data_IF_712285473070
#
_entry.id   IF_712285473070
#
_cell.length_a   1.000
_cell.length_b   1.000
_cell.length_c   1.000
_cell.angle_alpha   90.00
_cell.angle_beta   90.00
_cell.angle_gamma   90.00
#
_symmetry.space_group_name_H-M   'P 1'
#
loop_
_entity.id
_entity.type
_entity.pdbx_description
1 polymer ?
#
# COMPACT_ATOMS: atom_id res chain seq x y z
N UNK A 1 1.96 -27.95 9.36
CA UNK A 1 2.42 -26.71 9.90
C UNK A 1 3.47 -26.37 9.31
N UNK A 2 4.08 -24.77 9.06
CA UNK A 2 4.71 -24.22 8.68
C UNK A 2 5.70 -23.76 10.15
N UNK A 3 6.14 -24.29 10.87
CA UNK A 3 7.20 -23.40 12.07
C UNK A 3 7.86 -22.13 12.26
N UNK A 4 8.09 -21.47 10.71
CA UNK A 4 8.15 -20.22 10.51
C UNK A 4 7.19 -19.37 9.90
N UNK A 5 6.06 -19.97 10.08
CA UNK A 5 5.16 -19.34 9.35
C UNK A 5 4.82 -18.20 10.57
N UNK A 6 4.57 -16.81 9.95
CA UNK A 6 4.21 -15.60 10.94
C UNK A 6 2.52 -15.46 10.64
N UNK A 7 2.02 -15.18 11.72
CA UNK A 7 0.57 -14.78 11.85
C UNK A 7 0.54 -13.60 12.38
N UNK A 8 0.04 -12.70 11.39
CA UNK A 8 -0.43 -11.22 11.77
C UNK A 8 -1.78 -10.69 11.24
N UNK A 9 -2.49 -9.46 11.85
CA UNK A 9 -4.10 -9.69 11.37
C UNK A 9 -3.95 -8.01 12.02
N UNK A 10 -5.29 -7.41 11.63
CA UNK A 10 -6.03 -6.06 12.31
C UNK A 10 -6.79 -6.49 13.08
N UNK A 11 -6.76 -6.75 14.13
CA UNK A 11 -7.94 -6.89 15.11
C UNK A 11 -8.73 -6.28 15.95
N UNK A 12 -9.91 -5.96 15.75
CA UNK A 12 -10.66 -5.41 16.52
C UNK A 12 -10.45 -4.96 18.01
N UNK A 13 -10.24 -3.84 18.29
CA UNK A 13 -10.16 -3.30 20.13
C UNK A 13 -10.50 -3.77 20.69
N UNK A 14 -11.48 -4.95 20.40
CA UNK A 14 -12.11 -5.81 21.40
C UNK A 14 -11.33 -7.33 21.32
N UNK A 15 -11.31 -7.67 20.36
CA UNK A 15 -10.39 -8.74 20.33
C UNK A 15 -8.40 -8.28 20.71
N UNK A 16 -8.16 -7.20 20.17
CA UNK A 16 -6.48 -6.45 20.78
C UNK A 16 -6.60 -6.79 22.16
N UNK A 17 -7.43 -6.11 23.25
CA UNK A 17 -7.80 -5.97 24.56
C UNK A 17 -7.52 -7.40 25.06
N UNK A 18 -8.80 -8.34 24.64
CA UNK A 18 -8.19 -9.97 24.93
C UNK A 18 -7.33 -10.50 24.46
N UNK A 19 -6.71 -10.57 23.41
CA UNK A 19 -5.48 -11.35 22.74
C UNK A 19 -4.32 -10.51 23.48
N UNK A 20 -4.24 -9.33 23.66
CA UNK A 20 -2.78 -8.72 24.86
C UNK A 20 -3.15 -9.50 26.24
N UNK A 21 -4.11 -8.90 26.21
CA UNK A 21 -4.56 -10.03 27.97
C UNK A 21 -4.02 -10.93 28.17
N UNK A 22 -4.38 -12.35 26.97
CA UNK A 22 -3.91 -13.32 27.03
C UNK A 22 -2.41 -13.62 26.67
N UNK A 23 -1.68 -12.80 26.37
CA UNK A 23 -0.05 -12.71 25.67
C UNK A 23 -0.03 -13.49 24.73
N UNK A 24 -1.11 -13.61 23.77
CA UNK A 24 -1.42 -13.84 22.49
C UNK A 24 -1.42 -13.00 21.31
N UNK A 25 -0.67 -11.64 21.55
CA UNK A 25 -1.11 -10.45 20.51
C UNK A 25 0.11 -9.55 21.33
N UNK A 26 0.91 -9.36 20.33
CA UNK A 26 1.64 -8.08 20.45
C UNK A 26 1.89 -7.11 19.57
N UNK A 27 1.97 -5.94 20.11
CA UNK A 27 1.73 -4.85 18.93
C UNK A 27 3.41 -4.62 18.01
N UNK A 28 2.73 -4.87 16.76
CA UNK A 28 4.09 -4.85 15.48
C UNK A 28 4.74 -3.59 15.03
N UNK A 29 3.19 -3.14 14.59
CA UNK A 29 3.14 -1.32 14.08
C UNK A 29 1.94 -0.69 14.36
N UNK A 30 1.97 0.82 13.81
CA UNK A 30 0.91 0.99 14.27
C UNK A 30 0.03 1.66 12.69
N UNK A 31 -0.86 1.63 12.68
CA UNK A 31 -1.88 1.93 10.86
C UNK A 31 -2.04 3.36 11.40
N UNK A 32 -1.37 3.92 10.02
CA UNK A 32 -1.63 5.53 9.54
C UNK A 32 -3.05 5.73 8.10
N UNK A 33 -3.83 6.72 8.67
CA UNK A 33 -4.32 7.28 7.81
C UNK A 33 -3.19 8.72 7.38
N UNK A 34 -3.09 9.10 5.76
CA UNK A 34 -2.79 9.61 5.08
C UNK A 34 -3.27 10.88 4.12
N UNK A 35 -3.16 11.77 4.17
CA UNK A 35 -4.32 12.58 3.24
C UNK A 35 -2.93 13.75 1.99
N UNK A 36 -3.00 13.51 1.16
CA UNK A 36 -2.58 13.69 0.05
C UNK A 36 -2.45 15.24 -0.50
N UNK A 37 -1.92 16.56 -0.50
CA UNK A 37 -2.38 17.53 -0.92
C UNK A 37 -2.08 17.58 -2.67
N UNK A 38 -3.57 17.85 -3.08
CA UNK A 38 -4.07 17.90 -4.49
C UNK A 38 -3.58 19.27 -5.01
N UNK A 39 -2.90 20.25 -4.33
CA UNK A 39 -2.60 21.08 -4.97
C UNK A 39 -0.99 21.32 -5.17
N UNK A 40 0.00 20.23 -4.67
CA UNK A 40 1.58 20.17 -5.11
C UNK A 40 1.87 19.95 -6.39
N UNK A 41 2.83 20.90 -6.85
CA UNK A 41 3.37 21.48 -7.93
C UNK A 41 3.55 20.06 -8.63
N UNK A 42 4.97 19.28 -8.30
CA UNK A 42 5.54 18.41 -9.35
C UNK A 42 4.53 17.54 -9.29
N UNK A 43 2.89 17.51 -9.19
CA UNK A 43 1.73 16.40 -9.83
C UNK A 43 2.02 16.66 -11.17
N UNK A 44 2.20 18.00 -11.69
CA UNK A 44 1.76 18.40 -13.33
C UNK A 44 3.30 17.63 -14.09
N UNK A 45 4.11 17.18 -13.65
CA UNK A 45 5.29 17.16 -14.19
C UNK A 45 5.00 15.38 -14.45
N UNK A 46 3.93 14.65 -13.83
CA UNK A 46 3.61 13.09 -14.14
C UNK A 46 2.38 13.07 -15.11
N UNK A 47 3.06 12.12 -15.87
CA UNK A 47 1.49 11.40 -16.82
C UNK A 47 1.00 10.09 -16.36
N UNK A 48 -0.20 10.37 -15.91
CA UNK A 48 -1.05 9.00 -15.41
C UNK A 48 -2.05 8.32 -16.34
N UNK A 49 -2.12 6.97 -16.79
CA UNK A 49 -2.43 6.42 -17.58
C UNK A 49 -3.85 4.89 -17.23
N UNK A 50 -4.76 5.02 -17.09
CA UNK A 50 -5.06 3.97 -16.86
C UNK A 50 -4.90 2.91 -17.33
N UNK A 51 -4.62 1.68 -17.08
CA UNK A 51 -4.33 0.66 -17.64
C UNK A 51 -5.48 -1.11 -17.17
N UNK A 52 -5.49 -2.13 -17.69
CA UNK A 52 -6.16 -3.38 -17.58
C UNK A 52 -5.16 -4.26 -17.44
N UNK A 53 -5.15 -5.23 -16.11
CA UNK A 53 -4.51 -6.01 -15.80
C UNK A 53 -4.64 -7.26 -17.43
N UNK A 54 -5.54 -7.56 -17.80
CA UNK A 54 -5.67 -8.38 -19.16
C UNK A 54 -4.42 -8.18 -20.25
N UNK A 55 -4.23 -6.47 -20.33
CA UNK A 55 -2.76 -6.56 -21.26
C UNK A 55 -1.44 -7.32 -20.58
N UNK A 56 -1.34 -8.14 -21.37
CA UNK A 56 0.34 -9.12 -20.86
C UNK A 56 1.56 -7.63 -21.00
N UNK A 57 1.46 -6.81 -21.82
CA UNK A 57 2.58 -5.91 -21.33
C UNK A 57 2.45 -5.36 -19.98
N UNK A 58 1.32 -4.87 -19.62
CA UNK A 58 0.82 -3.93 -18.40
C UNK A 58 1.65 -5.34 -17.27
N UNK A 59 1.14 -6.78 -17.34
CA UNK A 59 1.62 -7.97 -16.34
C UNK A 59 3.54 -8.10 -16.52
N UNK A 60 3.68 -7.79 -17.65
CA UNK A 60 4.92 -8.02 -17.43
C UNK A 60 5.82 -6.58 -17.25
N UNK A 61 5.11 -5.38 -17.25
CA UNK A 61 5.96 -4.32 -16.39
C UNK A 61 5.65 -4.29 -14.96
N UNK A 62 4.43 -5.09 -14.33
CA UNK A 62 4.17 -4.95 -12.94
C UNK A 62 5.42 -5.77 -12.20
N UNK A 63 5.55 -7.26 -12.82
CA UNK A 63 6.97 -8.41 -12.49
C UNK A 63 8.20 -7.61 -12.49
N UNK A 64 8.53 -6.87 -13.65
CA UNK A 64 10.03 -6.21 -13.56
C UNK A 64 10.25 -4.90 -12.82
N UNK A 65 9.02 -4.59 -12.42
CA UNK A 65 8.81 -3.30 -11.23
C UNK A 65 8.46 -3.83 -9.92
N UNK A 66 7.97 -4.99 -9.89
CA UNK A 66 8.31 -5.99 -8.56
C UNK A 66 9.40 -6.34 -8.13
N UNK A 67 10.18 -6.43 -9.12
CA UNK A 67 11.46 -6.97 -8.60
C UNK A 67 12.40 -5.83 -8.67
N UNK A 68 12.21 -4.73 -9.29
CA UNK A 68 12.87 -3.57 -8.35
C UNK A 68 12.33 -3.07 -7.40
N UNK A 69 11.49 -3.53 -6.84
CA UNK A 69 10.68 -2.80 -5.90
C UNK A 69 11.86 -4.11 -4.44
N UNK A 70 12.39 -4.89 -4.58
CA UNK A 70 11.94 -5.63 -3.52
C UNK A 70 13.97 -4.99 -2.58
N UNK A 71 14.60 -4.61 -3.61
CA UNK A 71 16.02 -4.62 -3.20
C UNK A 71 15.72 -3.04 -2.09
N UNK A 72 15.03 -2.49 -2.84
CA UNK A 72 14.62 -1.31 -2.08
C UNK A 72 13.56 -1.32 -0.59
N UNK A 73 13.35 -2.45 -0.04
CA UNK A 73 12.78 -2.74 0.75
C UNK A 73 13.66 -3.28 1.93
N UNK A 74 14.73 -4.27 1.47
CA UNK A 74 15.93 -4.77 2.34
C UNK A 74 15.36 -5.55 3.51
N UNK A 75 15.18 -5.73 5.03
CA UNK A 75 14.82 -6.33 5.90
C UNK A 75 12.94 -6.21 5.90
N UNK A 76 12.61 -5.35 5.32
CA UNK A 76 10.94 -5.22 5.64
C UNK A 76 9.95 -6.62 5.21
N UNK A 77 9.25 -7.00 5.73
CA UNK A 77 7.75 -7.78 5.34
C UNK A 77 7.10 -7.00 4.38
N UNK A 78 6.62 -7.62 3.21
CA UNK A 78 5.88 -6.81 2.55
C UNK A 78 4.87 -7.89 1.68
N UNK A 79 3.65 -7.72 1.31
CA UNK A 79 3.36 -8.70 0.62
C UNK A 79 3.25 -8.76 -0.64
N UNK A 80 2.95 -10.00 -1.37
CA UNK A 80 3.60 -10.18 -3.00
C UNK A 80 2.72 -8.89 -3.54
N UNK A 81 3.50 -8.47 -5.13
CA UNK A 81 2.93 -7.73 -5.54
C UNK A 81 3.16 -7.81 -7.30
N UNK A 82 3.23 -9.50 -7.63
CA UNK A 82 3.25 -9.81 -8.46
C UNK A 82 1.71 -9.05 -9.70
N UNK A 83 2.27 -9.75 -10.64
CA UNK A 83 1.26 -9.32 -11.67
C UNK A 83 0.13 -10.52 -11.39
N UNK A 84 0.18 -12.12 -10.97
CA UNK A 84 -0.51 -12.68 -10.74
C UNK A 84 -1.76 -11.92 -9.59
N UNK A 85 -0.66 -11.55 -8.49
CA UNK A 85 -1.26 -11.62 -7.11
C UNK A 85 -2.17 -10.33 -7.33
N UNK A 86 -2.11 -9.05 -8.30
CA UNK A 86 -2.69 -8.31 -8.62
C UNK A 86 -3.56 -8.26 -9.31
N UNK A 87 -4.14 -9.42 -10.49
CA UNK A 87 -4.68 -9.78 -11.47
C UNK A 87 -5.66 -10.30 -10.17
N UNK A 88 -5.81 -11.04 -9.27
CA UNK A 88 -6.41 -11.97 -8.41
C UNK A 88 -6.94 -10.76 -7.34
N UNK A 89 -6.27 -10.13 -6.93
CA UNK A 89 -6.50 -9.61 -6.09
C UNK A 89 -7.05 -8.20 -6.03
N UNK A 90 -7.04 -7.46 -7.63
CA UNK A 90 -7.51 -6.06 -8.25
C UNK A 90 -8.71 -6.04 -8.89
N UNK A 91 -8.24 -6.88 -10.01
CA UNK A 91 -9.05 -6.88 -11.17
C UNK A 91 -10.60 -7.88 -12.00
N UNK A 92 -10.10 -9.16 -10.24
CA UNK A 92 -10.56 -10.17 -10.59
C UNK A 92 -11.67 -10.31 -8.94
N UNK A 93 -11.26 -8.93 -8.39
CA UNK A 93 -12.60 -8.89 -7.02
C UNK A 93 -13.84 -8.72 -6.63
N UNK A 94 -14.55 -9.83 -6.41
CA UNK A 94 -15.52 -9.95 -6.34
C UNK A 94 -16.63 -8.92 -6.03
N UNK A 95 -15.95 -7.84 -5.10
CA UNK A 95 -17.19 -7.11 -4.58
C UNK A 95 -16.53 -5.58 -4.61
N UNK A 96 -15.78 -5.45 -5.06
CA UNK A 96 -14.66 -4.10 -5.15
C UNK A 96 -14.44 -3.86 -6.46
N UNK A 97 -14.61 -2.51 -7.14
CA UNK A 97 -14.47 -1.81 -8.04
C UNK A 97 -13.09 -1.06 -7.86
N UNK A 98 -11.55 -1.63 -8.45
CA UNK A 98 -10.25 -0.66 -8.59
C UNK A 98 -10.00 -0.64 -9.61
N UNK A 99 -9.82 0.76 -10.01
CA UNK A 99 -9.21 1.05 -10.87
C UNK A 99 -7.54 1.69 -11.00
N UNK A 100 -6.65 0.52 -11.85
CA UNK A 100 -5.24 0.44 -12.31
C UNK A 100 -4.55 1.82 -13.00
N UNK A 101 -3.59 2.37 -12.21
CA UNK A 101 -2.84 3.66 -13.01
C UNK A 101 -1.35 3.60 -13.37
N UNK A 102 -1.00 3.42 -14.44
CA UNK A 102 0.45 3.61 -14.97
C UNK A 102 0.54 4.68 -14.73
N UNK A 103 2.00 4.89 -14.10
CA UNK A 103 2.71 6.68 -13.54
C UNK A 103 4.11 6.51 -14.74
N UNK A 104 3.80 7.66 -15.17
CA UNK A 104 5.13 7.79 -15.62
C UNK A 104 6.01 9.55 -15.63
N UNK A 105 7.02 9.51 -15.84
CA UNK A 105 7.58 10.52 -16.67
C UNK A 105 6.98 11.46 -17.97
N UNK A 106 7.03 12.54 -18.26
CA UNK A 106 6.53 13.22 -19.56
C UNK A 106 7.12 12.69 -20.49
N UNK A 107 8.60 12.27 -20.85
CA UNK A 107 8.94 12.06 -21.65
C UNK A 107 10.16 10.49 -21.32
N UNK A 108 9.52 9.99 -20.78
CA UNK A 108 9.57 8.59 -20.55
C UNK A 108 8.84 7.68 -20.71
N UNK A 109 8.53 6.62 -21.89
CA UNK A 109 7.74 5.75 -22.36
C UNK A 109 7.52 5.17 -21.27
N UNK A 110 8.05 4.16 -20.70
CA UNK A 110 8.58 3.29 -19.53
C UNK A 110 7.16 3.88 -18.38
N UNK A 111 6.14 3.00 -18.08
CA UNK A 111 6.15 3.09 -15.83
C UNK A 111 7.11 3.31 -15.23
N UNK A 112 7.28 3.68 -14.25
CA UNK A 112 8.47 4.00 -13.30
C UNK A 112 7.44 3.23 -11.94
N UNK A 113 6.26 2.97 -12.07
CA UNK A 113 5.39 2.94 -10.71
C UNK A 113 3.85 2.50 -11.55
N UNK A 114 3.04 1.83 -10.69
CA UNK A 114 1.50 1.64 -10.93
C UNK A 114 0.93 1.84 -9.54
N UNK A 115 -0.21 2.08 -10.01
CA UNK A 115 -1.25 2.66 -8.24
C UNK A 115 -2.32 2.12 -8.22
N UNK A 116 -2.95 1.33 -7.77
CA UNK A 116 -4.39 1.40 -7.30
C UNK A 116 -5.06 1.82 -6.58
N UNK A 117 -6.25 2.56 -7.50
CA UNK A 117 -7.29 3.35 -6.58
C UNK A 117 -8.74 3.01 -6.35
N UNK A 118 -9.07 3.08 -5.44
CA UNK A 118 -10.76 2.74 -5.36
C UNK A 118 -12.13 4.04 -4.40
N UNK A 119 -12.43 3.93 -5.52
CA UNK A 119 -13.76 4.96 -4.89
C UNK A 119 -13.97 4.69 -3.22
N UNK A 120 -14.31 5.38 -2.47
CA UNK A 120 -14.75 5.04 -1.34
C UNK A 120 -16.17 5.69 -0.76
N UNK A 121 -16.32 6.88 -1.31
CA UNK A 121 -17.53 7.72 -1.21
C UNK A 121 -17.29 8.60 -2.31
N UNK A 122 -18.21 9.06 -3.11
CA UNK A 122 -18.15 10.47 -3.96
C UNK A 122 -16.95 11.33 -4.21
N UNK A 123 -16.51 11.23 -5.23
CA UNK A 123 -15.25 11.82 -4.90
C UNK A 123 -14.18 12.04 -4.35
N UNK A 124 -14.31 11.10 -3.25
CA UNK A 124 -12.96 10.18 -2.57
C UNK A 124 -12.56 9.13 -2.81
N UNK A 125 -11.10 9.12 -3.14
CA UNK A 125 -10.37 7.84 -3.81
C UNK A 125 -9.45 7.53 -2.40
N UNK A 126 -9.56 6.07 -2.22
CA UNK A 126 -8.18 5.70 -1.48
C UNK A 126 -7.21 4.96 -2.27
N UNK A 127 -6.18 5.43 -2.20
CA UNK A 127 -5.00 4.70 -3.39
C UNK A 127 -4.41 3.59 -2.25
N UNK A 128 -5.00 1.94 -2.85
CA UNK A 128 -4.98 0.94 -2.09
C UNK A 128 -3.44 0.71 -2.24
N UNK A 129 -2.74 0.79 -3.18
CA UNK A 129 -1.47 -0.27 -3.53
C UNK A 129 -0.61 0.41 -4.33
N UNK A 130 0.64 -0.20 -4.42
CA UNK A 130 1.56 0.47 -5.04
C UNK A 130 2.80 -0.66 -5.48
N UNK A 131 3.26 -1.07 -6.71
CA UNK A 131 4.39 -1.48 -7.15
C UNK A 131 5.91 -0.61 -8.19
N UNK A 132 6.81 -0.89 -7.48
CA UNK A 132 7.87 0.52 -8.24
C UNK A 132 9.05 0.09 -7.19
N UNK A 133 9.73 1.11 -7.36
CA UNK A 133 11.33 1.08 -6.74
C UNK A 133 10.28 2.17 -5.60
N UNK A 134 11.31 1.96 -3.88
CA UNK A 134 10.61 2.00 -3.21
C UNK A 134 11.49 3.98 -3.03
N UNK A 135 11.90 4.22 -3.91
CA UNK A 135 13.00 5.33 -3.73
C UNK A 135 11.63 6.61 -4.83
N UNK A 136 11.05 5.83 -5.96
CA UNK A 136 10.08 6.47 -6.28
C UNK A 136 8.16 6.97 -5.35
N UNK A 137 8.58 6.31 -4.18
CA UNK A 137 7.26 6.04 -3.32
C UNK A 137 6.21 7.67 -3.76
N UNK A 138 7.08 8.41 -3.21
CA UNK A 138 6.32 9.72 -3.20
C UNK A 138 6.13 10.41 -4.26
N UNK A 139 6.91 10.42 -5.28
CA UNK A 139 6.56 10.56 -6.83
C UNK A 139 5.21 9.73 -7.01
N UNK A 140 5.54 8.52 -7.03
CA UNK A 140 3.92 7.61 -7.10
C UNK A 140 2.70 7.63 -6.54
N UNK A 141 3.35 8.61 -5.03
CA UNK A 141 1.39 9.30 -4.47
C UNK A 141 1.10 10.47 -5.23
N UNK A 142 2.10 11.27 -5.31
CA UNK A 142 1.44 12.49 -6.64
C UNK A 142 1.13 11.82 -8.04
N UNK A 143 1.08 10.60 -8.37
CA UNK A 143 0.58 10.27 -9.45
C UNK A 143 -0.68 9.59 -9.11
N UNK A 144 -0.88 9.10 -7.34
CA UNK A 144 -2.10 8.35 -7.72
C UNK A 144 -3.22 9.79 -7.02
N UNK A 145 -2.75 11.06 -6.72
CA UNK A 145 -3.48 12.10 -6.91
C UNK A 145 -4.09 12.60 -8.42
N UNK A 146 -2.35 12.47 -9.33
CA UNK A 146 -3.26 13.04 -10.55
C UNK A 146 -4.24 11.97 -11.02
N UNK A 147 -3.85 10.75 -10.42
CA UNK A 147 -5.04 9.83 -11.31
C UNK A 147 -6.37 10.15 -10.37
N UNK A 148 -6.88 9.77 -9.49
CA UNK A 148 -8.01 10.60 -8.63
C UNK A 148 -8.63 11.56 -9.41
N UNK A 149 -7.77 12.58 -9.76
CA UNK A 149 -8.31 13.76 -10.35
C UNK A 149 -8.73 13.68 -11.57
N UNK A 150 -7.64 12.75 -12.67
CA UNK A 150 -8.37 12.86 -13.98
C UNK A 150 -9.87 11.70 -14.06
N UNK A 151 -10.08 11.53 -12.78
CA UNK A 151 -11.76 10.30 -12.45
C UNK A 151 -12.53 11.21 -12.15
N UNK A 152 -12.04 12.59 -11.52
CA UNK A 152 -13.21 13.56 -11.12
C UNK A 152 -13.16 13.61 -9.57
N UNK A 153 -12.03 13.20 -9.21
CA UNK A 153 -11.97 12.92 -7.61
C UNK A 153 -11.41 14.04 -6.83
N UNK A 154 -12.02 14.50 -5.61
CA UNK A 154 -11.34 15.61 -4.83
C UNK A 154 -10.50 15.22 -4.20
N UNK A 155 -10.62 14.43 -3.37
CA UNK A 155 -9.71 13.93 -2.11
C UNK A 155 -8.85 12.55 -2.52
N UNK A 156 -7.76 12.38 -2.35
CA UNK A 156 -6.97 11.45 -2.30
C UNK A 156 -6.45 11.40 -0.81
N UNK A 157 -6.45 9.89 -0.19
CA UNK A 157 -6.13 9.14 1.32
C UNK A 157 -5.67 8.08 0.67
N UNK A 158 -4.95 7.52 1.81
CA UNK A 158 -4.25 6.01 1.86
C UNK A 158 -3.83 5.44 3.29
N UNK A 159 -3.72 4.43 3.70
CA UNK A 159 -3.88 3.78 4.62
C UNK A 159 -2.10 2.51 4.33
N UNK A 160 -1.59 3.08 5.77
CA UNK A 160 0.06 2.31 5.69
C UNK A 160 0.44 2.42 6.97
N UNK A 161 1.60 1.61 7.52
CA UNK A 161 2.24 1.21 8.42
C UNK A 161 3.24 2.26 8.27
N UNK A 162 3.67 2.62 9.44
CA UNK A 162 5.15 3.65 9.81
C UNK A 162 6.02 3.90 8.94
N UNK A 163 6.04 2.32 8.61
CA UNK A 163 7.71 2.54 7.54
C UNK A 163 6.98 2.81 6.06
N UNK A 164 5.48 3.42 5.34
CA UNK A 164 5.23 3.64 4.08
C UNK A 164 4.88 4.57 4.66
N UNK A 165 4.60 5.49 6.05
CA UNK A 165 4.72 6.99 6.22
C UNK A 165 5.90 7.99 6.37
N UNK A 166 6.85 7.10 6.63
CA UNK A 166 8.12 7.33 7.00
C UNK A 166 8.83 8.08 5.14
N UNK A 167 8.18 7.18 4.15
CA UNK A 167 8.79 6.84 2.92
C UNK A 167 7.92 8.26 2.33
N UNK A 168 6.89 8.86 2.44
CA UNK A 168 6.50 9.58 2.00
C UNK A 168 6.64 10.97 2.13
N UNK A 169 7.31 11.07 2.99
CA UNK A 169 8.25 12.51 3.41
C UNK A 169 7.30 13.99 3.33
N UNK A 170 7.23 15.14 2.43
CA UNK A 170 6.78 16.42 2.56
C UNK A 170 5.49 16.16 1.65
N UNK A 171 5.30 15.04 0.60
CA UNK A 171 4.23 14.73 0.19
C UNK A 171 2.72 14.24 0.79
N UNK A 172 2.88 14.19 2.02
CA UNK A 172 1.99 13.88 2.96
C UNK A 172 1.27 15.12 3.29
N UNK A 173 0.00 15.41 3.57
CA UNK A 173 -0.16 16.67 3.67
C UNK A 173 -1.03 16.74 5.39
N UNK A 174 -1.37 15.24 5.83
CA UNK A 174 -1.85 15.22 6.96
C UNK A 174 -1.27 13.37 7.52
N UNK A 175 -1.10 12.91 8.49
CA UNK A 175 -0.75 11.69 8.83
C UNK A 175 -1.51 11.62 10.10
N UNK A 176 -2.29 11.06 10.71
CA UNK A 176 -2.70 10.44 11.76
C UNK A 176 -3.04 8.91 11.90
N UNK A 177 -2.15 8.57 12.96
CA UNK A 177 -2.76 6.88 13.53
C UNK A 177 -3.97 6.79 13.73
N UNK A 178 -4.52 5.78 13.08
CA UNK A 178 -5.71 5.33 13.51
C UNK A 178 -5.87 4.34 15.00
N UNK A 179 -7.11 3.83 15.44
CA UNK A 179 -7.22 2.96 16.34
C UNK A 179 -6.99 1.76 16.52
N UNK A 180 -6.76 1.47 14.66
CA UNK A 180 -5.73 0.49 14.42
C UNK A 180 -4.85 -0.25 14.75
N UNK A 181 -4.33 -1.37 15.38
CA UNK A 181 -2.96 -2.05 15.65
C UNK A 181 -2.78 -2.81 14.38
N UNK A 182 -1.58 -3.12 14.44
CA UNK A 182 -0.98 -4.44 13.98
C UNK A 182 -0.70 -5.23 14.56
N UNK A 183 -0.56 -6.35 14.82
CA UNK A 183 -0.47 -7.64 15.80
C UNK A 183 0.08 -8.59 15.28
N UNK A 184 1.31 -8.74 15.56
CA UNK A 184 1.79 -10.85 15.22
C UNK A 184 1.28 -11.61 16.72
N UNK A 185 1.58 -12.79 16.98
CA UNK A 185 1.58 -13.72 17.25
C UNK A 185 2.88 -14.19 18.21
N UNK A 186 3.64 -13.41 19.60
CA UNK A 186 4.77 -13.30 19.88
C UNK A 186 5.33 -15.34 20.14
N UNK A 187 4.12 -16.13 19.81
CA UNK A 187 4.39 -17.43 19.92
C UNK A 187 5.13 -17.59 19.01
N UNK A 188 5.14 -16.56 17.46
CA UNK A 188 5.70 -17.61 16.71
C UNK A 188 7.45 -17.62 16.04
N UNK A 189 8.10 -17.65 17.58
CA UNK A 189 9.49 -17.17 17.84
C UNK A 189 9.83 -16.65 18.75
N UNK A 190 10.76 -17.26 19.69
CA UNK A 190 11.72 -15.66 20.40
C UNK A 190 12.40 -14.96 19.65
N UNK A 191 12.05 -13.34 20.49
CA UNK A 191 12.29 -12.35 19.56
C UNK A 191 12.18 -12.07 18.08
N UNK A 192 10.91 -12.92 17.78
CA UNK A 192 10.01 -12.04 16.21
C UNK A 192 9.57 -10.87 16.13
N UNK A 193 8.68 -10.47 17.15
CA UNK A 193 8.12 -9.60 17.64
C UNK A 193 9.37 -8.21 17.18
N UNK A 194 10.23 -8.33 18.05
CA UNK A 194 11.70 -7.58 18.67
C UNK A 194 12.05 -7.14 17.45
N UNK A 195 12.39 -8.42 16.78
CA UNK A 195 13.15 -8.32 15.21
C UNK A 195 12.04 -7.42 13.90
N UNK A 196 11.05 -7.38 13.83
CA UNK A 196 10.13 -7.16 12.81
C UNK A 196 9.02 -6.29 13.45
N UNK A 197 9.34 -5.49 14.47
CA UNK A 197 8.49 -4.35 14.63
C UNK A 197 8.82 -2.98 14.18
N UNK A 198 7.92 -2.24 13.71
CA UNK A 198 8.19 -0.88 12.38
C UNK A 198 8.70 -1.81 11.03
N UNK A 199 8.77 -3.04 11.04
CA UNK A 199 9.49 -3.23 9.61
C UNK A 199 8.81 -3.84 8.42
N UNK A 200 7.61 -3.34 8.42
CA UNK A 200 6.29 -3.96 7.53
C UNK A 200 6.54 -2.61 6.90
N UNK A 201 5.83 -3.21 5.27
CA UNK A 201 5.86 -2.62 3.93
C UNK A 201 4.04 -2.59 3.91
N UNK A 202 3.52 -2.65 4.54
CA UNK A 202 1.68 -2.48 4.42
C UNK A 202 0.84 -1.67 3.69
N UNK A 203 0.09 -1.46 3.07
CA UNK A 203 -0.36 -0.41 2.43
C UNK A 203 -2.09 -1.12 2.80
N UNK A 204 -3.34 -0.41 2.19
CA UNK A 204 -4.51 -0.80 2.25
C UNK A 204 -4.70 -2.23 1.47
N UNK A 205 -4.26 -2.32 0.53
CA UNK A 205 -4.17 -3.58 -0.22
C UNK A 205 -3.90 -4.80 0.20
N UNK A 206 -3.16 -4.98 1.27
CA UNK A 206 -2.36 -6.16 2.53
C UNK A 206 -3.94 -5.92 3.50
N UNK A 207 -4.80 -5.70 3.44
CA UNK A 207 -5.93 -5.81 4.42
C UNK A 207 -7.10 -6.07 3.76
N UNK A 208 -8.20 -6.84 4.25
CA UNK A 208 -9.50 -6.87 3.92
C UNK A 208 -10.50 -6.25 4.88
N UNK A 209 -9.75 -5.44 5.57
CA UNK A 209 -10.64 -4.71 6.46
C UNK A 209 -11.45 -3.46 6.17
N UNK A 210 -10.87 -2.97 4.81
CA UNK A 210 -10.92 -1.06 4.43
C UNK A 210 -12.58 -1.45 3.32
#
# INVERSE_FOLDING_TARGET
DNPDALAFGFPSDRAMRLGTRLGLFATIDDWHEIEFDHTHPARQALRVREVSMADPRVQTQINALWGKMLPGLGEHLVGERSADYWNWRYAHHPAQTYRLFAVRRPWWPAPFAFVVLRETAPGRWLWVDFVGSVVVFPLAALGAVAACRQLGGQSTFAFGTTTVMNRLGEVACTNRPTEIRIMANPASGAGFVERFAHKWWLMAGDTDYL
#
